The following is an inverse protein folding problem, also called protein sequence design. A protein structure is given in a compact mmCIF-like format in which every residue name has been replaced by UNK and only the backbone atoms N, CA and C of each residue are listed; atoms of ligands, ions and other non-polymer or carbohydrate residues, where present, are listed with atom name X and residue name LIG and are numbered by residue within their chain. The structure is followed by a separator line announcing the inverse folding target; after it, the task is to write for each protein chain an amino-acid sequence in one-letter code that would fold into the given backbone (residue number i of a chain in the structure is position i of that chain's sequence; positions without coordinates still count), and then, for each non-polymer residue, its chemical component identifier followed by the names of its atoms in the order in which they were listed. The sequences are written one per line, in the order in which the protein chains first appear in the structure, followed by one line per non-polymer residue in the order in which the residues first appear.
data_IF_748396961864
#
_entry.id   IF_748396961864
#
_cell.length_a   1.000
_cell.length_b   1.000
_cell.length_c   1.000
_cell.angle_alpha   90.00
_cell.angle_beta   90.00
_cell.angle_gamma   90.00
#
_symmetry.space_group_name_H-M   'P 1'
#
loop_
_entity.id
_entity.type
_entity.pdbx_description
1 polymer ?
#
# COMPACT_ATOMS: atom_id res chain seq x y z
N UNK A 1 2.53 -0.68 -27.06
CA UNK A 1 2.48 -1.17 -25.70
C UNK A 1 0.99 -2.31 -25.85
N UNK A 2 0.05 -1.75 -26.21
CA UNK A 2 -1.50 -2.45 -26.08
C UNK A 2 -1.86 -3.80 -26.84
N UNK A 3 -0.49 -3.64 -27.92
CA UNK A 3 -0.84 -4.37 -29.16
C UNK A 3 0.01 -6.09 -28.23
N UNK A 4 1.03 -5.66 -27.83
CA UNK A 4 2.17 -7.03 -26.78
C UNK A 4 1.49 -7.52 -25.82
N UNK A 5 0.77 -6.58 -24.85
CA UNK A 5 -0.14 -7.02 -23.61
C UNK A 5 -1.30 -7.61 -24.42
N UNK A 6 -2.05 -7.40 -25.49
CA UNK A 6 -2.71 -8.87 -25.63
C UNK A 6 -2.17 -9.91 -26.31
N UNK A 7 -0.75 -10.24 -26.86
CA UNK A 7 -0.22 -10.85 -27.07
C UNK A 7 1.13 -12.04 -26.23
N UNK A 8 0.78 -11.13 -25.08
CA UNK A 8 1.03 -12.02 -23.45
C UNK A 8 2.70 -11.81 -23.98
N UNK A 9 2.84 -11.38 -24.60
CA UNK A 9 4.50 -10.42 -24.95
C UNK A 9 5.21 -9.68 -23.49
N UNK A 10 5.10 -10.07 -22.75
CA UNK A 10 5.42 -8.98 -21.86
C UNK A 10 6.73 -8.14 -21.59
N UNK A 11 7.61 -8.76 -22.11
CA UNK A 11 9.04 -8.28 -22.61
C UNK A 11 9.15 -7.56 -23.60
N UNK A 12 8.01 -7.51 -24.72
CA UNK A 12 8.22 -6.47 -25.90
C UNK A 12 7.29 -5.82 -25.59
N UNK A 13 6.38 -5.62 -24.95
CA UNK A 13 5.55 -4.81 -24.07
C UNK A 13 6.45 -3.57 -23.66
N UNK A 14 7.43 -4.64 -22.20
CA UNK A 14 8.42 -3.54 -21.35
C UNK A 14 9.43 -3.18 -22.17
N UNK A 15 9.70 -3.71 -23.41
CA UNK A 15 11.04 -2.64 -23.75
C UNK A 15 10.17 -1.64 -24.97
N UNK A 16 9.38 -1.93 -25.24
CA UNK A 16 8.71 -0.37 -25.99
C UNK A 16 8.28 0.93 -25.03
N UNK A 17 7.87 0.63 -24.01
CA UNK A 17 7.78 1.60 -22.86
C UNK A 17 8.67 1.97 -22.45
N UNK A 18 10.21 1.47 -21.81
CA UNK A 18 11.23 1.74 -21.34
C UNK A 18 12.17 2.61 -22.97
N UNK A 19 11.92 2.23 -24.00
CA UNK A 19 11.91 2.85 -25.30
C UNK A 19 11.44 4.60 -25.36
N UNK A 20 9.94 4.59 -25.22
CA UNK A 20 9.21 5.80 -24.66
C UNK A 20 9.68 6.60 -23.42
N UNK A 21 9.87 6.29 -22.42
CA UNK A 21 10.27 6.62 -21.33
C UNK A 21 11.86 7.14 -21.35
N UNK A 22 13.03 6.93 -22.35
CA UNK A 22 14.14 7.09 -23.06
C UNK A 22 13.80 8.25 -23.48
N UNK A 23 13.07 8.43 -24.40
CA UNK A 23 12.43 9.60 -25.31
C UNK A 23 11.55 10.79 -25.06
N UNK A 24 10.46 10.30 -24.12
CA UNK A 24 9.96 11.22 -23.10
C UNK A 24 9.67 10.85 -21.67
N UNK A 25 11.14 11.16 -20.78
CA UNK A 25 10.99 11.01 -19.12
C UNK A 25 10.13 11.27 -18.74
N UNK A 26 9.10 12.35 -18.93
CA UNK A 26 8.33 12.80 -18.32
C UNK A 26 6.95 12.59 -18.47
N UNK A 27 6.77 11.49 -19.68
CA UNK A 27 5.19 11.46 -20.11
C UNK A 27 4.20 10.00 -19.01
N UNK A 28 3.44 10.79 -18.65
CA UNK A 28 2.50 10.09 -17.37
C UNK A 28 2.05 8.87 -17.61
N UNK A 29 1.65 8.90 -18.89
CA UNK A 29 0.97 7.73 -19.45
C UNK A 29 1.91 6.14 -19.38
N UNK A 30 3.09 6.87 -19.78
CA UNK A 30 4.50 6.00 -19.70
C UNK A 30 5.16 5.15 -18.37
N UNK A 31 4.86 6.69 -17.66
CA UNK A 31 5.44 6.45 -16.58
C UNK A 31 3.86 5.17 -15.39
N UNK A 32 2.73 5.14 -15.93
CA UNK A 32 2.00 4.45 -15.08
C UNK A 32 2.13 2.98 -15.89
N UNK A 33 2.48 2.78 -17.33
CA UNK A 33 2.38 1.66 -18.15
C UNK A 33 4.43 0.90 -17.72
N UNK A 34 4.90 1.30 -17.13
CA UNK A 34 6.05 0.85 -16.41
C UNK A 34 5.62 0.06 -15.50
N UNK A 35 4.78 1.05 -13.79
CA UNK A 35 4.93 0.92 -13.07
C UNK A 35 3.58 -0.60 -12.93
N UNK A 36 2.78 -0.33 -13.66
CA UNK A 36 1.96 -1.42 -13.65
C UNK A 36 2.42 -2.69 -14.39
N UNK A 37 3.27 -2.35 -15.11
CA UNK A 37 4.45 -3.85 -15.76
C UNK A 37 4.87 -4.41 -13.98
N UNK A 38 6.26 -3.55 -13.46
CA UNK A 38 6.66 -3.67 -12.46
C UNK A 38 5.46 -4.62 -11.31
N UNK A 39 4.17 -3.98 -10.95
CA UNK A 39 3.51 -4.24 -9.82
C UNK A 39 3.18 -5.87 -10.55
N UNK A 40 2.71 -6.01 -11.94
CA UNK A 40 1.87 -7.36 -11.75
C UNK A 40 3.21 -8.26 -12.39
N UNK A 41 4.43 -8.03 -12.61
CA UNK A 41 4.92 -9.04 -12.01
C UNK A 41 6.20 -8.87 -11.10
N UNK A 42 5.30 -8.26 -10.21
CA UNK A 42 6.13 -8.80 -8.44
C UNK A 42 7.22 -8.01 -8.34
N UNK A 43 8.07 -7.25 -9.38
CA UNK A 43 9.50 -6.39 -9.58
C UNK A 43 9.06 -4.99 -8.46
N UNK A 44 9.18 -5.84 -7.32
CA UNK A 44 8.79 -4.18 -6.12
C UNK A 44 10.00 -3.12 -6.35
N UNK A 45 10.87 -3.64 -6.64
CA UNK A 45 12.47 -2.46 -6.26
C UNK A 45 12.06 -1.55 -7.35
N UNK A 46 12.14 -2.39 -8.81
CA UNK A 46 12.02 -1.69 -9.96
C UNK A 46 10.72 -0.57 -9.45
N UNK A 47 9.66 -1.19 -9.06
CA UNK A 47 8.03 -0.17 -8.94
C UNK A 47 8.22 0.67 -7.91
N UNK A 48 9.12 0.57 -6.88
CA UNK A 48 9.79 1.54 -5.92
C UNK A 48 10.81 2.56 -6.31
N UNK A 49 11.34 2.22 -7.12
CA UNK A 49 12.49 3.58 -8.14
C UNK A 49 11.48 3.94 -8.58
N UNK A 50 10.67 3.24 -9.68
CA UNK A 50 9.86 3.97 -10.67
C UNK A 50 9.03 5.38 -9.93
N UNK A 51 8.23 4.68 -8.74
CA UNK A 51 7.29 5.70 -8.29
C UNK A 51 8.17 6.56 -7.21
N UNK A 52 9.44 6.58 -6.81
CA UNK A 52 10.51 7.69 -6.02
C UNK A 52 10.76 8.99 -6.96
N UNK A 53 10.98 8.24 -8.92
CA UNK A 53 11.11 9.33 -10.05
C UNK A 53 10.49 10.28 -9.53
N UNK A 54 8.83 9.50 -10.02
CA UNK A 54 7.71 10.07 -10.29
C UNK A 54 7.25 11.10 -9.16
N UNK A 55 7.67 11.09 -8.00
CA UNK A 55 7.18 11.86 -6.81
C UNK A 55 8.28 13.00 -6.56
N UNK A 56 9.16 13.01 -6.82
CA UNK A 56 10.50 13.96 -7.30
C UNK A 56 9.80 15.02 -8.60
N UNK A 57 9.05 14.87 -9.01
CA UNK A 57 8.30 15.73 -10.14
C UNK A 57 7.14 16.18 -9.42
N UNK A 58 6.24 15.31 -9.23
CA UNK A 58 5.02 15.33 -8.94
C UNK A 58 4.93 15.29 -7.08
N UNK A 59 5.63 15.41 -6.14
CA UNK A 59 5.44 15.75 -4.44
C UNK A 59 3.92 15.75 -3.76
N UNK A 60 3.22 16.19 -4.63
CA UNK A 60 2.12 16.49 -3.92
C UNK A 60 0.99 15.65 -4.42
N UNK A 61 1.07 14.58 -5.47
CA UNK A 61 0.37 13.17 -6.20
C UNK A 61 0.20 12.38 -5.20
N UNK A 62 -0.93 12.27 -4.60
CA UNK A 62 -1.62 11.50 -3.73
C UNK A 62 -1.25 9.86 -3.65
N UNK A 63 -1.88 9.74 -5.47
CA UNK A 63 -1.79 8.40 -5.83
C UNK A 63 -0.32 8.28 -5.95
N UNK A 64 0.54 8.62 -5.88
CA UNK A 64 1.97 8.38 -6.45
C UNK A 64 2.34 8.16 -4.59
N UNK A 65 2.21 8.44 -3.72
CA UNK A 65 2.32 7.96 -2.22
C UNK A 65 1.65 6.97 -1.85
N UNK A 66 0.48 6.66 -2.37
CA UNK A 66 -0.16 5.65 -2.06
C UNK A 66 0.17 4.43 -2.77
N UNK A 67 0.40 4.61 -3.69
CA UNK A 67 1.21 3.26 -4.89
C UNK A 67 2.35 3.03 -4.26
N UNK A 68 3.12 3.96 -3.27
CA UNK A 68 4.07 4.19 -2.96
C UNK A 68 4.02 2.94 -1.42
N UNK A 69 3.42 3.55 -0.59
CA UNK A 69 3.17 2.54 0.60
C UNK A 69 2.54 1.32 0.34
N UNK A 70 1.62 0.95 -0.79
CA UNK A 70 1.66 -0.54 -1.56
C UNK A 70 2.69 -1.31 -1.72
N UNK A 71 3.64 -0.41 -2.21
CA UNK A 71 4.91 -1.36 -2.64
C UNK A 71 5.98 -1.45 -1.74
N UNK A 72 6.05 -0.71 -0.74
CA UNK A 72 6.52 -0.45 0.43
C UNK A 72 5.94 -1.96 1.08
N UNK A 73 5.03 -2.13 1.56
CA UNK A 73 4.05 -3.18 1.90
C UNK A 73 4.82 -4.21 1.92
N UNK A 74 4.59 -4.66 0.63
CA UNK A 74 5.07 -5.68 -0.28
C UNK A 74 6.21 -6.03 -0.28
N UNK A 75 7.23 -5.23 -0.25
CA UNK A 75 8.44 -5.05 0.11
C UNK A 75 8.82 -5.26 2.06
N UNK A 76 8.04 -5.65 2.44
CA UNK A 76 7.85 -5.90 4.45
C UNK A 76 8.61 -4.46 4.31
N UNK A 77 8.87 -3.14 4.03
CA UNK A 77 9.21 -1.97 4.50
C UNK A 77 8.00 -1.37 5.33
N UNK A 78 7.80 -1.82 6.31
CA UNK A 78 6.57 -1.36 7.36
C UNK A 78 6.77 0.10 7.50
N UNK A 79 7.90 0.51 8.13
CA UNK A 79 7.99 1.96 8.55
C UNK A 79 7.66 3.09 7.29
N UNK A 80 8.10 2.45 6.10
CA UNK A 80 8.08 3.44 4.90
C UNK A 80 6.38 3.10 4.13
N UNK A 81 6.13 1.90 4.33
CA UNK A 81 4.58 2.24 3.99
C UNK A 81 3.84 2.41 4.89
N UNK A 82 3.75 3.06 6.28
CA UNK A 82 3.12 3.78 6.72
C UNK A 82 3.58 5.21 6.24
N UNK A 83 4.52 5.96 6.38
CA UNK A 83 4.84 7.24 5.40
C UNK A 83 4.19 7.53 4.47
N UNK A 84 4.09 6.51 3.72
CA UNK A 84 3.87 6.60 2.02
C UNK A 84 2.23 6.79 2.67
N UNK A 85 1.58 6.18 3.02
CA UNK A 85 0.15 6.27 3.03
C UNK A 85 0.03 7.45 4.30
N UNK A 86 0.27 8.09 4.92
CA UNK A 86 0.23 8.86 5.59
C UNK A 86 0.50 10.24 5.30
N UNK A 87 1.68 10.09 4.05
CA UNK A 87 1.64 11.23 3.10
C UNK A 87 0.34 11.26 2.24
N UNK A 88 0.13 10.25 1.75
CA UNK A 88 -0.78 10.46 1.12
C UNK A 88 -2.69 10.78 1.45
N UNK A 89 -2.60 10.67 2.60
CA UNK A 89 -3.50 11.20 3.49
C UNK A 89 -3.48 12.91 4.02
N UNK A 90 -2.18 13.21 4.04
CA UNK A 90 -1.36 14.54 4.11
C UNK A 90 -2.26 15.68 3.36
N UNK A 91 -2.07 15.01 1.86
CA UNK A 91 -2.72 15.36 0.75
C UNK A 91 -3.55 15.60 0.52
N UNK A 92 -4.68 14.39 0.42
CA UNK A 92 -6.29 14.23 0.55
C UNK A 92 -6.38 13.76 2.10
N UNK A 93 -6.99 14.07 2.92
CA UNK A 93 -7.58 13.58 4.03
C UNK A 93 -8.60 12.53 3.87
N UNK A 94 -9.31 12.87 2.79
CA UNK A 94 -10.54 11.82 1.71
C UNK A 94 -10.34 11.16 1.19
N UNK A 95 -9.05 10.79 0.89
CA UNK A 95 -8.71 9.71 -0.01
C UNK A 95 -8.86 8.53 0.65
N UNK A 96 -9.49 7.98 -0.02
CA UNK A 96 -10.51 6.68 1.19
C UNK A 96 -9.56 5.74 0.57
N UNK A 97 -8.83 5.07 -0.49
CA UNK A 97 -7.65 4.44 -0.58
C UNK A 97 -6.52 4.15 0.47
N UNK A 98 -6.09 5.61 -0.11
CA UNK A 98 -4.72 5.31 1.70
C UNK A 98 -5.42 5.32 2.90
N UNK A 99 -6.59 5.18 3.51
CA UNK A 99 -6.94 5.64 5.08
C UNK A 99 -7.48 4.45 4.66
N UNK A 100 -8.29 3.66 4.06
CA UNK A 100 -8.64 2.46 4.26
C UNK A 100 -7.42 1.10 4.47
N UNK A 101 -6.41 1.71 3.57
CA UNK A 101 -5.59 0.68 3.07
C UNK A 101 -4.34 0.88 4.70
N UNK A 102 -4.21 2.02 5.28
CA UNK A 102 -3.14 2.26 6.25
C UNK A 102 -4.04 1.81 7.69
N UNK A 103 -5.57 1.98 7.67
CA UNK A 103 -6.63 1.32 8.79
C UNK A 103 -6.64 -0.40 8.66
N UNK A 104 -6.27 -1.17 7.35
CA UNK A 104 -6.32 -2.36 7.59
C UNK A 104 -4.85 -3.02 7.25
N UNK A 105 -4.10 -2.13 7.42
CA UNK A 105 -2.03 -2.55 7.25
C UNK A 105 -2.10 -2.53 8.91
N UNK A 106 -2.51 -1.43 9.71
CA UNK A 106 -2.55 -1.82 11.13
C UNK A 106 -3.25 -3.01 12.26
N UNK A 107 -4.33 -3.02 11.34
CA UNK A 107 -5.22 -4.25 11.65
C UNK A 107 -5.11 -5.51 11.39
N UNK A 108 -4.26 -5.41 9.95
CA UNK A 108 -3.57 -7.16 9.99
C UNK A 108 -2.15 -6.82 10.37
N UNK A 109 -1.38 -6.43 11.10
CA UNK A 109 -0.38 -6.38 12.45
C UNK A 109 -0.77 -6.79 13.13
N UNK A 110 -2.21 -6.23 14.13
CA UNK A 110 -2.26 -6.70 15.22
C UNK A 110 -2.92 -8.14 14.83
N UNK A 111 -3.70 -8.36 13.41
CA UNK A 111 -3.50 -9.86 13.47
C UNK A 111 -2.95 -10.76 13.60
N UNK A 112 -1.55 -10.73 13.01
CA UNK A 112 -0.08 -11.36 13.45
C UNK A 112 0.06 -11.65 14.17
N UNK A 113 0.57 -10.29 14.73
CA UNK A 113 0.60 -10.46 16.39
C UNK A 113 -0.14 -11.43 17.41
N UNK A 114 -1.44 -10.86 17.01
CA UNK A 114 -2.20 -12.22 18.18
C UNK A 114 -1.85 -13.40 17.71
N UNK A 115 -1.96 -14.00 16.65
CA UNK A 115 -2.04 -15.02 16.06
C UNK A 115 -0.43 -15.62 16.71
N UNK A 116 0.43 -15.20 16.56
CA UNK A 116 1.86 -15.37 17.22
C UNK A 116 2.21 -15.52 18.60
N UNK A 117 1.40 -14.47 19.67
CA UNK A 117 1.05 -14.91 20.79
C UNK A 117 0.09 -16.13 21.12
N UNK A 118 -0.48 -16.61 20.41
CA UNK A 118 -1.32 -18.04 20.53
C UNK A 118 0.14 -19.03 21.15
N UNK A 119 1.42 -18.76 20.38
CA UNK A 119 2.13 -19.85 20.19
C UNK A 119 3.09 -19.75 21.66
N UNK A 120 2.72 -18.68 22.27
CA UNK A 120 4.15 -18.71 23.22
C UNK A 120 3.30 -19.54 24.42
N UNK A 121 4.24 -19.81 25.34
CA UNK A 121 4.03 -20.26 26.66
C UNK A 121 4.15 -19.85 27.63
N UNK A 122 5.10 -18.62 27.21
CA UNK A 122 5.69 -18.16 28.33
C UNK A 122 4.37 -16.81 28.38
N UNK A 123 3.47 -17.05 30.14
CA UNK A 123 2.39 -15.86 30.77
C UNK A 123 2.83 -14.97 30.52
N UNK A 124 4.04 -14.15 30.47
CA UNK A 124 4.42 -12.90 30.82
C UNK A 124 4.74 -12.33 29.17
N UNK A 125 5.34 -13.09 28.63
CA UNK A 125 5.40 -12.77 27.27
C UNK A 125 4.57 -12.88 26.01
N UNK A 126 3.21 -13.95 26.36
CA UNK A 126 2.07 -14.05 25.95
C UNK A 126 0.92 -12.39 25.67
N UNK A 127 1.25 -12.03 27.43
CA UNK A 127 0.39 -10.89 27.93
C UNK A 127 1.33 -9.46 27.29
N UNK A 128 2.29 -9.37 26.82
CA UNK A 128 3.23 -8.79 26.27
C UNK A 128 3.14 -8.73 24.71
N UNK A 129 3.06 -9.78 24.07
CA UNK A 129 2.48 -9.86 22.57
C UNK A 129 1.01 -9.23 22.51
N UNK A 130 0.70 -9.48 23.43
CA UNK A 130 -1.26 -9.03 23.18
C UNK A 130 -1.66 -7.80 23.63
N UNK A 131 -0.58 -7.52 24.50
CA UNK A 131 -0.88 -5.97 24.26
C UNK A 131 0.08 -5.16 23.29
N UNK A 132 1.21 -5.62 22.37
CA UNK A 132 1.39 -5.28 21.02
C UNK A 132 0.29 -5.32 20.27
N UNK A 133 -0.09 -6.44 19.92
CA UNK A 133 -1.03 -6.63 18.66
C UNK A 133 -2.14 -5.58 19.23
N UNK A 134 -2.99 -5.38 20.75
CA UNK A 134 -4.09 -4.15 21.17
C UNK A 134 -3.60 -2.87 20.34
N UNK A 135 -2.52 -2.81 20.41
CA UNK A 135 -1.72 -1.41 20.59
C UNK A 135 -1.91 -1.03 18.83
N UNK A 136 -1.36 -2.25 17.55
CA UNK A 136 -1.62 -1.96 16.10
C UNK A 136 -3.22 -1.67 16.14
N UNK A 137 -4.14 -2.69 16.96
CA UNK A 137 -5.37 -2.62 16.65
C UNK A 137 -6.22 -1.20 16.55
N UNK A 138 -5.62 -0.39 17.96
CA UNK A 138 -5.85 0.91 18.00
C UNK A 138 -5.45 2.07 17.20
N UNK A 139 -4.42 1.52 16.75
CA UNK A 139 -3.81 2.33 15.74
C UNK A 139 -4.60 2.32 14.72
N UNK A 140 -5.21 1.19 14.29
CA UNK A 140 -5.89 1.37 12.60
C UNK A 140 -7.20 1.66 12.78
N UNK A 141 -7.84 1.75 14.16
CA UNK A 141 -9.38 1.65 14.25
C UNK A 141 -9.66 2.92 13.94
N UNK A 142 -8.81 4.13 13.96
CA UNK A 142 -9.55 5.33 13.78
C UNK A 142 -9.40 5.41 12.15
N UNK A 143 -8.51 5.25 11.42
CA UNK A 143 -8.39 4.93 10.01
C UNK A 143 -9.40 4.07 9.26
N UNK A 144 -10.03 3.10 9.66
CA UNK A 144 -11.07 1.91 9.57
C UNK A 144 -12.63 2.80 9.81
N UNK A 145 -12.62 3.62 10.73
CA UNK A 145 -13.70 4.47 10.86
C UNK A 145 -14.09 5.74 9.94
N UNK A 146 -13.10 6.22 9.30
CA UNK A 146 -12.67 7.51 8.61
C UNK A 146 -13.20 6.68 7.47
N UNK A 147 -12.61 5.45 7.05
CA UNK A 147 -13.23 4.84 5.82
C UNK A 147 -14.34 4.63 5.83
N UNK A 148 -14.71 4.20 6.88
CA UNK A 148 -16.02 4.12 6.84
C UNK A 148 -17.49 4.72 6.74
N UNK A 149 -17.08 6.48 7.25
CA UNK A 149 -17.44 7.32 6.77
C UNK A 149 -17.31 7.94 5.44
N UNK A 150 -16.25 7.81 5.10
CA UNK A 150 -16.13 8.04 3.24
C UNK A 150 -16.81 7.18 2.40
N UNK A 151 -16.76 5.92 2.89
CA UNK A 151 -17.65 5.11 1.93
C UNK A 151 -18.47 3.88 2.81
N UNK A 152 -19.40 4.14 3.34
CA UNK A 152 -20.50 3.49 3.88
C UNK A 152 -20.89 1.78 3.32
N UNK A 153 -20.61 1.99 2.47
CA UNK A 153 -21.08 0.79 1.48
C UNK A 153 -20.41 -0.46 1.69
N UNK A 154 -18.60 0.25 1.83
CA UNK A 154 -17.49 -1.02 1.91
C UNK A 154 -18.25 -1.24 3.36
N UNK A 155 -18.07 -2.78 3.14
CA UNK A 155 -17.93 -3.97 3.89
C UNK A 155 -16.73 -4.41 4.94
N UNK A 156 -15.74 -3.96 4.37
CA UNK A 156 -14.58 -4.36 4.33
C UNK A 156 -13.78 -3.58 6.03
N UNK A 157 -14.18 -1.79 5.41
CA UNK A 157 -14.19 -0.76 6.51
C UNK A 157 -14.88 -1.55 8.22
N UNK A 158 -16.15 -1.77 7.70
CA UNK A 158 -16.93 -1.86 8.77
C UNK A 158 -16.41 -3.05 9.43
N UNK A 159 -16.67 -4.30 8.87
CA UNK A 159 -16.51 -5.58 9.73
C UNK A 159 -15.31 -5.42 10.30
N UNK A 160 -13.59 -4.89 10.08
CA UNK A 160 -12.40 -4.59 10.30
C UNK A 160 -12.85 -3.41 12.01
N UNK A 161 -13.61 -2.84 11.72
CA UNK A 161 -13.82 -1.73 12.88
C UNK A 161 -14.80 -2.46 13.92
N UNK A 162 -15.67 -3.43 13.78
CA UNK A 162 -16.60 -3.93 14.49
C UNK A 162 -16.17 -4.89 15.24
N UNK A 163 -14.82 -5.92 14.83
CA UNK A 163 -14.75 -6.85 15.62
C UNK A 163 -13.61 -6.35 16.74
N UNK A 164 -13.22 -4.86 17.12
CA UNK A 164 -12.87 -4.50 17.92
C UNK A 164 -12.96 -3.67 19.16
N UNK A 165 -14.80 -3.99 19.52
CA UNK A 165 -16.15 -3.82 20.39
C UNK A 165 -16.34 -4.93 21.36
#
# INVERSE_FOLDING_TARGET
ANLYQRQEDTEGYIAIIQEGRAAYPDDADLIVYELNYYLNTEKYDEAKNNLMLAIEKEPDNKQLHFSLGVVNEKLGNTEDAVKSYEKAIEIDSEYFDAVYNLGAFYFNNGVEMNNAANEIEDNDAYKAKRAEAKAEFTRGLPHLEKAHQLDPSDKGAMARSLIHI
#
